data_IF_792936728718
#
_entry.id   IF_792936728718
#
_cell.length_a   1.000
_cell.length_b   1.000
_cell.length_c   1.000
_cell.angle_alpha   90.00
_cell.angle_beta   90.00
_cell.angle_gamma   90.00
#
_symmetry.space_group_name_H-M   'P 1'
#
loop_
_entity.id
_entity.type
_entity.pdbx_description
1 polymer ?
#
# COMPACT_ATOMS: atom_id res chain seq x y z
N UNK A 1 11.54 -40.25 29.93
CA UNK A 1 12.07 -39.47 28.88
C UNK A 1 10.67 -39.40 28.18
N UNK A 2 10.15 -37.51 28.25
CA UNK A 2 9.01 -37.20 28.15
C UNK A 2 7.88 -36.91 28.77
N UNK A 3 7.32 -36.09 29.33
CA UNK A 3 7.34 -34.84 29.26
C UNK A 3 6.17 -33.73 29.30
N UNK A 4 5.96 -33.55 29.99
CA UNK A 4 4.47 -32.82 30.38
C UNK A 4 4.81 -31.29 29.77
N UNK A 5 4.26 -31.16 29.60
CA UNK A 5 3.75 -29.17 29.52
C UNK A 5 2.09 -28.88 28.53
N UNK A 6 1.08 -28.89 29.11
CA UNK A 6 0.32 -28.05 28.43
C UNK A 6 0.63 -26.79 28.47
N UNK A 7 0.04 -25.59 27.23
CA UNK A 7 -0.36 -24.07 27.56
C UNK A 7 -1.54 -23.66 27.06
N UNK A 8 -1.89 -23.19 27.48
CA UNK A 8 -2.93 -22.05 26.86
C UNK A 8 -2.36 -20.70 27.35
N UNK A 9 -2.46 -19.89 26.18
CA UNK A 9 -2.30 -18.51 26.04
C UNK A 9 -2.76 -17.98 24.74
N UNK A 10 -3.79 -17.37 24.71
CA UNK A 10 -4.21 -16.11 25.01
C UNK A 10 -3.58 -15.07 23.79
N UNK A 11 -4.08 -14.69 22.98
CA UNK A 11 -3.87 -13.81 21.97
C UNK A 11 -4.88 -12.96 22.54
N UNK A 12 -3.50 -11.33 23.04
CA UNK A 12 -4.49 -10.32 23.81
C UNK A 12 -5.34 -9.37 22.52
N UNK A 13 -6.50 -8.83 23.24
CA UNK A 13 -7.21 -7.97 22.62
C UNK A 13 -6.77 -6.64 22.57
N UNK A 14 -6.18 -6.38 21.58
CA UNK A 14 -5.68 -4.86 21.51
C UNK A 14 -6.68 -4.26 21.60
N UNK A 15 -6.59 -2.87 22.16
CA UNK A 15 -7.84 -2.18 22.64
C UNK A 15 -8.00 -0.54 21.53
N UNK A 16 -8.95 -1.04 20.81
CA UNK A 16 -9.06 0.14 19.98
C UNK A 16 -9.46 1.48 20.72
N UNK A 17 -9.10 2.85 20.26
CA UNK A 17 -9.11 3.69 21.07
C UNK A 17 -10.50 4.47 20.48
N UNK A 18 -11.52 4.69 21.74
CA UNK A 18 -12.68 5.74 21.20
C UNK A 18 -11.81 7.37 20.92
N UNK A 19 -12.42 7.32 19.70
CA UNK A 19 -11.90 8.87 19.11
C UNK A 19 -13.17 9.60 19.47
N UNK A 20 -13.10 10.58 20.17
CA UNK A 20 -13.97 11.75 20.21
C UNK A 20 -14.21 12.70 18.70
N UNK A 21 -15.36 13.71 18.48
CA UNK A 21 -15.89 13.77 16.93
C UNK A 21 -14.12 14.89 16.55
N UNK A 22 -12.99 13.91 15.34
CA UNK A 22 -12.71 15.12 14.74
C UNK A 22 -13.06 16.05 13.94
N UNK A 23 -12.21 16.79 13.67
CA UNK A 23 -12.34 17.91 12.12
C UNK A 23 -12.47 16.56 11.02
N UNK A 24 -12.95 17.50 9.91
CA UNK A 24 -12.80 16.46 9.07
C UNK A 24 -11.42 15.79 8.42
N UNK A 25 -11.91 14.79 8.58
CA UNK A 25 -11.00 13.62 8.53
C UNK A 25 -9.94 13.34 7.06
N UNK A 26 -8.92 13.24 7.58
CA UNK A 26 -7.78 13.74 5.77
C UNK A 26 -8.57 12.05 5.07
N UNK A 27 -9.05 13.08 3.63
CA UNK A 27 -9.17 11.86 2.60
C UNK A 27 -8.13 11.06 2.64
N UNK A 28 -7.70 9.57 2.51
CA UNK A 28 -6.88 8.41 2.55
C UNK A 28 -7.08 8.62 0.76
N UNK A 29 -5.83 8.68 0.13
CA UNK A 29 -5.38 8.67 -1.92
C UNK A 29 -4.24 7.77 -1.97
N UNK A 30 -5.19 6.42 -2.67
CA UNK A 30 -3.78 6.00 -3.44
C UNK A 30 -3.75 6.21 -5.09
N UNK A 31 -2.42 5.96 -4.78
CA UNK A 31 -2.02 6.17 -6.44
C UNK A 31 -1.03 5.50 -7.01
N UNK A 32 -1.62 4.92 -7.96
CA UNK A 32 -1.12 3.88 -9.13
C UNK A 32 -1.06 4.10 -10.53
N UNK A 33 -0.02 3.72 -11.24
CA UNK A 33 0.36 3.80 -12.62
C UNK A 33 0.83 2.22 -13.08
N UNK A 34 0.27 2.30 -14.67
CA UNK A 34 1.00 0.61 -15.17
C UNK A 34 2.60 1.07 -15.71
N UNK A 35 3.20 1.93 -15.66
CA UNK A 35 4.54 2.28 -15.92
C UNK A 35 5.64 2.07 -15.43
N UNK A 36 5.22 2.18 -13.87
CA UNK A 36 6.27 1.81 -12.64
C UNK A 36 6.54 3.15 -11.66
N UNK A 37 6.72 2.30 -10.52
CA UNK A 37 6.66 3.86 -9.39
C UNK A 37 8.07 4.61 -9.88
N UNK A 38 8.92 4.36 -10.69
CA UNK A 38 9.71 5.64 -11.59
C UNK A 38 9.60 6.24 -12.79
N UNK A 39 8.43 6.04 -13.07
CA UNK A 39 7.64 6.82 -13.99
C UNK A 39 7.29 8.38 -13.86
N UNK A 40 7.60 9.37 -14.33
CA UNK A 40 7.85 10.79 -13.80
C UNK A 40 6.09 11.72 -13.86
N UNK A 41 5.56 10.53 -14.54
CA UNK A 41 4.19 11.34 -14.20
C UNK A 41 3.27 10.71 -12.66
N UNK A 42 3.76 9.89 -12.09
CA UNK A 42 3.17 9.48 -10.84
C UNK A 42 3.97 10.67 -9.77
N UNK A 43 4.77 11.31 -10.06
CA UNK A 43 5.53 12.26 -9.17
C UNK A 43 4.50 13.62 -9.45
N UNK A 44 4.42 14.17 -10.64
CA UNK A 44 3.41 15.13 -10.84
C UNK A 44 1.81 14.76 -10.28
N UNK A 45 1.82 13.77 -10.27
CA UNK A 45 0.38 13.39 -9.41
C UNK A 45 0.02 13.55 -7.87
N UNK A 46 1.35 12.88 -7.61
CA UNK A 46 1.61 13.10 -5.86
C UNK A 46 1.85 14.64 -5.63
N UNK A 47 2.53 14.98 -6.39
CA UNK A 47 2.63 16.87 -5.96
C UNK A 47 1.28 17.67 -6.22
N UNK A 48 0.49 17.21 -6.85
CA UNK A 48 -1.01 17.79 -7.23
C UNK A 48 -1.98 17.84 -6.38
N UNK A 49 -1.76 16.35 -5.32
CA UNK A 49 -2.58 16.66 -4.21
C UNK A 49 -1.99 16.62 -2.85
N UNK A 50 -0.89 16.43 -2.83
CA UNK A 50 -0.50 16.93 -1.66
C UNK A 50 -0.41 18.62 -1.40
N UNK A 51 -1.11 19.41 -2.71
CA UNK A 51 -1.72 20.52 -2.71
C UNK A 51 -3.32 20.87 -1.71
N UNK A 52 -3.55 19.63 -2.01
CA UNK A 52 -5.00 19.98 -1.52
C UNK A 52 -4.87 19.64 0.61
N UNK A 53 -5.74 20.40 1.05
CA UNK A 53 -5.76 20.17 2.48
C UNK A 53 -6.86 18.97 2.89
N UNK A 54 -6.03 18.75 3.98
CA UNK A 54 -6.62 17.46 5.00
C UNK A 54 -6.69 15.74 3.84
N UNK A 55 -5.22 15.63 3.13
CA UNK A 55 -5.46 14.24 2.27
C UNK A 55 -4.15 13.67 2.80
N UNK A 56 -3.73 12.27 2.77
CA UNK A 56 -3.39 11.10 3.08
C UNK A 56 -3.01 10.73 1.40
N UNK A 57 -1.78 10.73 1.30
CA UNK A 57 -1.43 10.19 -0.46
C UNK A 57 -0.19 8.73 -0.50
N UNK A 58 -0.73 8.06 -0.52
CA UNK A 58 -0.03 6.71 -0.43
C UNK A 58 0.19 5.86 -2.06
N UNK A 59 1.44 5.85 -2.53
CA UNK A 59 2.02 5.57 -3.86
C UNK A 59 2.53 4.19 -4.06
N UNK A 60 1.24 3.30 -4.61
CA UNK A 60 1.87 1.82 -4.78
C UNK A 60 2.23 1.65 -6.67
N UNK A 61 3.10 1.27 -6.79
CA UNK A 61 3.18 1.18 -8.30
C UNK A 61 3.89 -0.57 -8.51
N UNK A 62 4.34 -0.89 -10.17
CA UNK A 62 5.15 -1.71 -10.49
C UNK A 62 6.20 -1.49 -10.18
N UNK A 63 7.40 -2.20 -9.86
CA UNK A 63 8.64 -2.29 -9.78
C UNK A 63 9.31 -1.91 -11.22
N UNK A 64 8.90 -3.03 -12.42
CA UNK A 64 9.31 -2.32 -13.89
C UNK A 64 7.95 -2.43 -14.56
N UNK A 65 8.17 -1.28 -15.88
CA UNK A 65 7.32 -1.16 -16.88
C UNK A 65 6.86 -2.78 -17.68
N UNK A 66 5.45 -3.19 -17.68
CA UNK A 66 5.05 -4.09 -17.78
C UNK A 66 3.95 -4.23 -18.90
N UNK A 67 4.37 -3.18 -20.09
CA UNK A 67 3.57 -2.49 -21.06
C UNK A 67 3.06 -3.96 -22.06
N UNK A 68 1.87 -3.98 -21.68
CA UNK A 68 0.73 -4.91 -22.73
C UNK A 68 0.09 -5.70 -21.58
N UNK A 69 0.44 -5.47 -20.48
CA UNK A 69 -0.17 -6.63 -19.35
C UNK A 69 -1.22 -6.72 -18.44
N UNK A 70 -1.42 -5.54 -19.06
CA UNK A 70 -2.77 -4.92 -18.09
C UNK A 70 -4.07 -5.68 -17.79
N UNK A 71 -4.00 -6.98 -18.32
CA UNK A 71 -5.28 -8.32 -17.46
C UNK A 71 -4.28 -9.34 -16.73
N UNK A 72 -3.29 -9.31 -16.76
CA UNK A 72 -1.96 -10.23 -15.87
C UNK A 72 -2.19 -9.84 -14.68
N UNK A 73 -2.52 -11.22 -13.73
CA UNK A 73 -2.47 -10.97 -12.10
C UNK A 73 -1.03 -11.71 -12.03
N UNK A 74 -0.59 -11.63 -11.07
CA UNK A 74 0.54 -12.67 -10.46
C UNK A 74 -0.42 -13.81 -9.64
N UNK A 75 -0.21 -15.00 -9.66
CA UNK A 75 -1.09 -16.12 -9.27
C UNK A 75 0.13 -15.91 -7.75
N UNK A 76 -0.55 -15.70 -6.45
CA UNK A 76 0.04 -15.86 -5.15
C UNK A 76 0.55 -14.33 -4.60
N UNK A 77 1.50 -14.53 -3.43
CA UNK A 77 1.98 -13.56 -3.14
C UNK A 77 2.83 -13.17 -4.02
N UNK A 78 2.67 -11.46 -3.74
CA UNK A 78 3.55 -10.72 -4.76
C UNK A 78 4.83 -10.08 -4.02
N UNK A 79 5.64 -9.85 -3.95
CA UNK A 79 6.82 -8.55 -3.30
C UNK A 79 6.61 -7.51 -3.35
N UNK A 80 6.43 -6.95 -2.02
CA UNK A 80 6.48 -5.71 -1.84
C UNK A 80 8.22 -4.71 -1.42
N UNK A 81 8.12 -4.00 -2.09
CA UNK A 81 9.38 -3.63 -1.82
C UNK A 81 9.33 -1.96 -1.35
N UNK A 82 9.75 -1.20 -0.21
CA UNK A 82 9.90 -0.21 0.27
C UNK A 82 10.97 1.36 -1.14
N UNK A 83 10.79 1.73 -1.65
CA UNK A 83 11.28 2.77 -2.31
C UNK A 83 10.64 3.99 -2.49
N UNK A 84 11.82 5.28 -3.38
CA UNK A 84 11.31 6.42 -3.60
C UNK A 84 11.02 6.71 -4.64
N UNK A 85 9.54 7.18 -5.46
CA UNK A 85 9.83 7.76 -6.56
C UNK A 85 10.23 8.54 -7.37
N UNK A 86 11.13 8.94 -8.19
CA UNK A 86 11.86 9.64 -9.26
C UNK A 86 12.12 10.86 -8.46
N UNK A 87 10.85 11.17 -8.12
CA UNK A 87 10.22 12.92 -7.34
C UNK A 87 11.27 12.99 -6.14
N UNK A 88 11.08 12.00 -5.35
CA UNK A 88 11.66 11.35 -4.07
C UNK A 88 10.81 10.75 -3.17
N UNK A 89 9.22 10.69 -3.83
CA UNK A 89 8.34 10.21 -2.76
C UNK A 89 8.34 9.20 -2.17
N UNK A 90 7.70 8.96 -0.48
CA UNK A 90 7.77 7.26 -0.31
C UNK A 90 6.51 6.72 -1.61
N UNK A 91 6.70 5.23 -1.58
CA UNK A 91 6.49 4.61 -2.64
C UNK A 91 6.53 2.79 -2.14
N UNK A 92 5.35 2.56 -2.89
CA UNK A 92 6.00 0.61 -2.36
C UNK A 92 5.69 0.17 -4.04
N UNK A 93 7.04 -0.69 -4.61
CA UNK A 93 7.11 -1.24 -5.49
C UNK A 93 6.53 -2.64 -5.62
N UNK A 94 5.76 -2.98 -6.58
CA UNK A 94 5.18 -4.98 -6.29
C UNK A 94 5.71 -5.32 -7.38
N UNK A 95 6.39 -6.28 -7.11
CA UNK A 95 7.13 -7.04 -8.36
C UNK A 95 5.77 -8.25 -9.19
N UNK A 96 5.02 -7.30 -9.56
CA UNK A 96 4.12 -7.94 -10.05
C UNK A 96 3.36 -6.95 -11.46
N UNK A 97 1.80 -7.57 -11.75
CA UNK A 97 1.40 -6.93 -12.49
C UNK A 97 1.01 -5.28 -12.14
N UNK A 98 0.47 -4.67 -13.37
CA UNK A 98 -0.27 -3.13 -12.62
C UNK A 98 -1.48 -3.74 -11.58
N UNK A 99 -2.44 -4.76 -12.44
CA UNK A 99 -3.16 -5.39 -11.03
C UNK A 99 -3.33 -5.72 -9.97
N UNK A 100 -2.07 -6.21 -9.47
CA UNK A 100 -1.47 -6.45 -8.57
C UNK A 100 -1.21 -5.46 -7.17
N UNK A 101 -0.46 -4.21 -8.30
CA UNK A 101 -0.46 -2.89 -6.93
C UNK A 101 -1.37 -2.54 -6.60
N UNK A 102 -2.75 -2.62 -7.18
CA UNK A 102 -3.76 -2.69 -6.51
C UNK A 102 -4.67 -3.12 -5.77
N UNK A 103 -4.26 -4.29 -5.50
CA UNK A 103 -4.64 -5.85 -4.81
C UNK A 103 -3.81 -6.19 -3.78
N UNK A 104 -2.66 -5.32 -3.80
CA UNK A 104 -1.66 -5.22 -2.40
C UNK A 104 -2.20 -4.48 -1.78
N UNK A 105 -2.36 -2.86 -2.41
CA UNK A 105 -2.97 -1.77 -1.94
C UNK A 105 -4.41 -1.97 -0.73
N UNK A 106 -4.97 -2.97 -1.15
CA UNK A 106 -6.32 -2.88 -0.63
C UNK A 106 -6.19 -4.26 0.53
N UNK A 107 -5.38 -4.77 0.13
CA UNK A 107 -5.35 -6.30 1.13
C UNK A 107 -4.38 -6.32 1.33
N UNK A 108 -3.56 -6.37 1.46
CA UNK A 108 -2.09 -6.36 2.30
C UNK A 108 -1.34 -5.12 3.13
N UNK A 109 -1.89 -3.75 2.72
CA UNK A 109 -1.77 -2.39 3.00
C UNK A 109 -2.57 -1.34 4.17
N UNK A 110 -4.22 -2.43 3.47
CA UNK A 110 -5.19 -1.71 4.63
C UNK A 110 -5.27 0.24 4.38
N UNK A 111 -5.44 0.39 3.28
CA UNK A 111 -5.57 1.97 2.49
C UNK A 111 -6.51 2.05 2.65
N UNK A 112 -7.91 1.47 3.39
CA UNK A 112 -9.30 1.70 3.18
C UNK A 112 -9.52 1.59 4.79
N UNK A 113 -8.91 0.72 5.92
CA UNK A 113 -9.49 0.94 7.06
C UNK A 113 -9.15 2.30 7.69
#
# INVERSE_FOLDING_TARGET
MAGCSGSDGGSSVEKSPTSAPAGPEPLRILVSNDDSYAAPGIDVLVEALLTLDAVEVTVVAPLEERSGSGAKVTDGEVAVTDVETAGGYPAKAVDGFPADAVRVAIEELDIDA
#
